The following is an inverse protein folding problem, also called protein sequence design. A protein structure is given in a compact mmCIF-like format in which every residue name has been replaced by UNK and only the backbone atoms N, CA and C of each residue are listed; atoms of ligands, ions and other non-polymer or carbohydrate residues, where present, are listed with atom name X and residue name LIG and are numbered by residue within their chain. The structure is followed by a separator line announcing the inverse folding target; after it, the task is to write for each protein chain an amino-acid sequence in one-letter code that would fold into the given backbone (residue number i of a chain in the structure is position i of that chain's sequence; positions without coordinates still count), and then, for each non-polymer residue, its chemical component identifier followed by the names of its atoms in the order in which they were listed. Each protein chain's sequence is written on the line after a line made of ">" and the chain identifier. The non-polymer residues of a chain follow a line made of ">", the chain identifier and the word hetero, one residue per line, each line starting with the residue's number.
data_IF_349817839695
#
_entry.id   IF_349817839695
#
_cell.length_a   1.000
_cell.length_b   1.000
_cell.length_c   1.000
_cell.angle_alpha   90.00
_cell.angle_beta   90.00
_cell.angle_gamma   90.00
#
_symmetry.space_group_name_H-M   'P 1'
#
loop_
_entity.id
_entity.type
_entity.pdbx_description
1 polymer ?
#
# COMPACT_ATOMS: atom_id res chain seq x y z
N UNK A 1 10.76 14.24 -10.90
CA UNK A 1 10.03 13.22 -9.89
C UNK A 1 9.61 14.04 -8.66
N UNK A 2 9.02 13.81 -8.23
CA UNK A 2 8.28 14.43 -6.49
C UNK A 2 8.46 13.20 -5.75
N UNK A 3 9.09 13.09 -4.78
CA UNK A 3 8.64 12.87 -3.43
C UNK A 3 8.22 13.12 -2.52
N UNK A 4 6.99 12.95 -1.52
CA UNK A 4 6.60 13.63 -0.31
C UNK A 4 5.89 12.47 0.46
N UNK A 5 6.30 13.10 1.81
CA UNK A 5 5.54 12.22 2.79
C UNK A 5 4.44 13.13 3.12
N UNK A 6 3.13 12.11 3.44
CA UNK A 6 1.96 12.56 3.57
C UNK A 6 1.13 11.63 4.57
N UNK A 7 0.18 12.34 5.55
CA UNK A 7 -0.93 11.45 5.73
C UNK A 7 -1.60 11.38 4.64
N UNK A 8 -2.13 10.08 4.70
CA UNK A 8 -2.88 9.56 4.12
C UNK A 8 -3.69 8.43 4.54
N UNK A 9 -4.81 9.11 5.25
CA UNK A 9 -6.17 7.81 5.77
C UNK A 9 -5.92 7.73 7.08
N UNK A 10 -4.80 8.47 7.70
CA UNK A 10 -4.68 8.19 9.15
C UNK A 10 -3.09 7.68 9.23
N UNK A 11 -2.24 7.14 8.02
CA UNK A 11 -1.24 6.58 8.14
C UNK A 11 0.00 7.14 7.09
N UNK A 12 1.18 7.25 7.78
CA UNK A 12 2.21 8.22 7.05
C UNK A 12 2.53 7.46 5.43
N UNK A 13 2.63 7.60 4.72
CA UNK A 13 3.23 7.71 3.51
C UNK A 13 3.62 8.18 2.60
N UNK A 14 3.99 7.86 1.66
CA UNK A 14 5.02 8.58 0.40
C UNK A 14 4.03 8.52 -0.82
N UNK A 15 3.99 9.87 -1.26
CA UNK A 15 3.43 10.14 -2.34
C UNK A 15 4.92 10.05 -3.46
N UNK A 16 4.48 9.54 -4.83
CA UNK A 16 5.34 9.79 -5.67
C UNK A 16 4.74 10.33 -7.17
N UNK A 17 5.02 11.38 -7.63
CA UNK A 17 5.13 11.71 -8.87
C UNK A 17 5.74 12.12 -10.07
N UNK A 18 5.60 11.33 -11.30
CA UNK A 18 6.29 11.50 -12.24
C UNK A 18 6.17 13.16 -13.44
N UNK A 19 7.38 13.30 -14.04
CA UNK A 19 7.26 14.50 -14.58
C UNK A 19 6.01 13.71 -15.92
N UNK A 20 5.31 13.08 -16.33
CA UNK A 20 4.88 12.68 -17.22
C UNK A 20 3.61 12.42 -16.74
N UNK A 21 3.14 12.25 -15.24
CA UNK A 21 1.87 12.70 -14.48
C UNK A 21 1.37 11.32 -14.04
N UNK A 22 2.10 10.35 -13.84
CA UNK A 22 1.73 9.51 -13.29
C UNK A 22 2.41 9.49 -11.80
N UNK A 23 1.27 8.60 -10.58
CA UNK A 23 0.95 8.90 -9.13
C UNK A 23 1.23 7.43 -8.64
N UNK A 24 1.70 7.65 -7.81
CA UNK A 24 1.35 6.57 -6.75
C UNK A 24 1.48 6.53 -4.97
N UNK A 25 1.02 6.03 -4.50
CA UNK A 25 1.12 6.11 -2.77
C UNK A 25 1.64 4.88 -2.08
N UNK A 26 2.46 4.72 -1.62
CA UNK A 26 3.17 3.40 -0.77
C UNK A 26 2.62 3.94 0.66
N UNK A 27 1.81 3.22 1.54
CA UNK A 27 2.11 3.11 2.64
C UNK A 27 3.70 2.90 3.68
N UNK A 28 4.04 3.61 4.25
CA UNK A 28 4.87 3.12 4.92
C UNK A 28 4.70 2.24 5.95
N UNK A 29 3.55 1.67 6.49
CA UNK A 29 2.83 0.36 7.00
C UNK A 29 3.02 -0.39 5.85
N UNK A 30 3.64 -1.64 5.92
CA UNK A 30 3.89 -2.80 5.16
C UNK A 30 4.62 -2.29 3.78
N UNK A 31 5.10 -1.31 3.47
CA UNK A 31 5.25 -0.52 2.15
C UNK A 31 4.03 -0.83 1.13
N UNK A 32 3.28 -0.68 1.60
CA UNK A 32 1.60 -1.43 1.14
C UNK A 32 1.56 0.06 -0.54
N UNK A 33 1.68 -0.75 -1.34
CA UNK A 33 1.12 0.42 -2.29
C UNK A 33 0.01 0.40 -2.43
N UNK A 34 -0.92 1.52 -2.40
CA UNK A 34 -2.40 1.98 -2.04
C UNK A 34 -3.03 2.73 -2.84
N UNK A 35 -2.26 3.51 -3.90
CA UNK A 35 -3.13 4.10 -5.42
C UNK A 35 -1.54 4.32 -6.38
N UNK A 36 -2.02 3.78 -7.10
CA UNK A 36 -1.68 3.94 -8.33
C UNK A 36 -2.60 4.49 -10.36
N UNK A 37 -2.26 5.55 -10.23
CA UNK A 37 -2.48 6.53 -11.53
C UNK A 37 -1.62 6.49 -12.41
N UNK A 38 -1.85 6.04 -14.12
CA UNK A 38 -0.90 5.95 -14.88
C UNK A 38 -0.50 7.74 -15.23
N UNK A 39 0.61 7.75 -16.43
CA UNK A 39 0.81 9.40 -16.80
C UNK A 39 -0.18 9.59 -18.36
N UNK A 40 -0.99 9.01 -18.57
CA UNK A 40 -2.14 9.54 -19.72
C UNK A 40 -3.17 9.46 -19.11
N UNK A 41 -3.87 9.81 -18.45
CA UNK A 41 -5.60 10.19 -17.98
C UNK A 41 -6.23 8.95 -17.55
N UNK A 42 -5.28 7.60 -17.36
CA UNK A 42 -6.10 6.75 -16.40
C UNK A 42 -6.66 7.12 -14.91
N UNK A 43 -7.42 6.48 -14.51
CA UNK A 43 -8.18 6.56 -13.30
C UNK A 43 -7.25 5.59 -12.64
N UNK A 44 -7.35 5.60 -11.37
CA UNK A 44 -7.22 4.54 -10.13
C UNK A 44 -7.18 3.36 -11.12
N UNK A 45 -5.89 2.36 -10.68
CA UNK A 45 -5.96 0.71 -10.61
C UNK A 45 -5.97 0.29 -9.63
N UNK A 46 -5.34 0.36 -8.89
CA UNK A 46 -5.91 -0.19 -7.40
C UNK A 46 -6.99 -0.19 -7.28
N UNK A 47 -8.11 -1.22 -6.98
CA UNK A 47 -9.12 -1.15 -5.46
C UNK A 47 -8.19 -1.14 -3.75
N UNK A 48 -9.02 -0.04 -3.30
CA UNK A 48 -8.95 0.01 -2.23
C UNK A 48 -10.20 -0.07 -1.37
N UNK A 49 -10.26 -0.72 -0.57
CA UNK A 49 -11.46 -1.03 0.12
C UNK A 49 -12.16 0.27 1.31
N UNK A 50 -13.12 1.24 0.99
CA UNK A 50 -14.02 1.89 1.74
C UNK A 50 -13.81 1.48 3.17
N UNK A 51 -13.73 0.53 3.69
CA UNK A 51 -13.76 0.06 4.68
C UNK A 51 -12.78 -0.50 5.03
N UNK A 52 -11.65 -0.10 4.64
CA UNK A 52 -10.06 0.13 4.92
C UNK A 52 -9.82 0.36 6.39
N UNK A 53 -9.18 -0.49 7.02
CA UNK A 53 -8.48 -0.03 8.17
C UNK A 53 -6.95 0.46 8.15
N UNK A 54 -6.44 2.13 8.50
CA UNK A 54 -5.26 2.40 8.31
C UNK A 54 -4.76 2.18 9.89
N UNK A 55 -4.30 0.82 10.35
CA UNK A 55 -3.18 1.14 11.66
C UNK A 55 -2.89 0.08 12.13
N UNK A 56 -1.66 0.37 13.00
CA UNK A 56 -0.44 -0.65 13.45
C UNK A 56 -0.86 -1.95 13.53
N UNK A 57 -0.19 -2.61 13.06
CA UNK A 57 -0.44 -4.74 13.10
C UNK A 57 -1.51 -4.88 12.40
N UNK A 58 -2.22 -3.81 11.80
CA UNK A 58 -3.56 -4.48 11.01
C UNK A 58 -2.88 -4.77 9.14
N UNK A 59 -3.44 -5.67 8.80
CA UNK A 59 -3.50 -5.53 7.13
C UNK A 59 -4.05 -4.45 6.65
N UNK A 60 -3.96 -3.71 5.76
CA UNK A 60 -4.90 -2.81 4.77
C UNK A 60 -5.60 -3.63 3.90
N UNK A 61 -6.77 -3.75 3.70
CA UNK A 61 -7.73 -4.21 2.83
C UNK A 61 -7.58 -3.51 1.49
N UNK A 62 -6.57 -4.43 0.55
CA UNK A 62 -6.50 -3.61 -1.23
C UNK A 62 -5.03 -2.95 -1.48
N UNK A 63 -5.32 -2.40 -2.61
CA UNK A 63 -3.57 -2.19 -2.76
C UNK A 63 -3.43 -3.50 -3.37
N UNK A 64 -1.59 -3.15 -2.98
CA UNK A 64 -0.20 -4.30 -2.89
C UNK A 64 0.31 -5.00 -1.87
N UNK A 65 -0.71 -5.47 -1.39
CA UNK A 65 0.11 -6.54 -0.16
C UNK A 65 1.83 -6.69 -0.15
N UNK A 66 2.29 -7.02 0.64
CA UNK A 66 3.67 -7.68 0.71
C UNK A 66 3.12 -8.80 1.26
N UNK A 67 3.58 -9.83 1.12
CA UNK A 67 2.91 -11.24 1.08
C UNK A 67 4.25 -11.92 1.93
N UNK A 68 4.95 -12.09 3.13
CA UNK A 68 5.98 -12.46 3.42
C UNK A 68 6.37 -12.82 4.95
N UNK A 69 7.18 -13.48 5.33
CA UNK A 69 7.92 -14.78 4.38
C UNK A 69 7.04 -16.07 4.67
N UNK A 70 5.45 -15.74 4.10
CA UNK A 70 4.97 -17.24 3.91
C UNK A 70 3.70 -16.32 3.19
N UNK A 71 3.20 -17.16 2.21
CA UNK A 71 1.72 -17.32 1.54
C UNK A 71 0.59 -17.82 2.09
N UNK A 72 -0.21 -17.34 2.38
CA UNK A 72 -1.41 -18.32 2.76
C UNK A 72 -1.27 -18.68 3.83
N UNK A 73 -1.67 -19.71 4.28
CA UNK A 73 -1.32 -20.67 5.44
C UNK A 73 -0.22 -22.02 5.28
N UNK A 74 0.43 -21.71 4.40
CA UNK A 74 1.39 -22.91 3.49
C UNK A 74 2.46 -22.78 4.44
N UNK A 75 2.54 -22.82 5.31
CA UNK A 75 3.59 -23.00 7.15
C UNK A 75 2.94 -22.83 8.34
N UNK A 76 3.94 -23.05 9.21
CA UNK A 76 3.86 -22.58 10.54
C UNK A 76 3.86 -21.11 11.10
N UNK A 77 3.93 -20.40 9.94
CA UNK A 77 4.15 -18.77 10.68
C UNK A 77 3.00 -18.35 10.68
N UNK A 78 2.96 -17.42 10.87
CA UNK A 78 1.44 -16.35 10.13
C UNK A 78 1.09 -16.63 9.10
N UNK A 79 -0.59 -16.74 8.93
CA UNK A 79 -1.48 -16.41 7.63
C UNK A 79 -0.63 -15.15 7.09
N UNK A 80 -0.01 -15.27 5.96
CA UNK A 80 0.48 -14.00 4.97
C UNK A 80 1.47 -13.19 5.56
N UNK A 81 2.08 -13.99 6.21
CA UNK A 81 3.58 -13.30 7.01
C UNK A 81 2.89 -12.70 7.97
N UNK A 82 4.14 -11.19 8.10
CA UNK A 82 4.17 -10.10 9.10
C UNK A 82 4.39 -9.17 8.12
N UNK A 83 5.06 -9.05 6.89
CA UNK A 83 5.60 -8.11 6.46
C UNK A 83 4.66 -6.89 6.04
N UNK A 84 3.26 -6.67 5.73
CA UNK A 84 2.10 -6.26 5.62
C UNK A 84 1.29 -5.94 6.90
N UNK A 85 1.89 -5.36 8.02
CA UNK A 85 1.85 -5.59 9.30
C UNK A 85 2.50 -4.52 9.79
N UNK A 86 4.15 -4.31 9.42
CA UNK A 86 5.17 -3.49 10.22
C UNK A 86 5.24 -2.19 9.58
N UNK A 87 5.56 -1.23 10.35
CA UNK A 87 6.01 0.21 9.67
C UNK A 87 7.65 0.21 9.53
#
# INVERSE_FOLDING_TARGET
>A
MTMETIDFKGVEAVRLQTSKGASAIVSLHGAQVLSWIPAMGGGERLYLSERAVFQAGQPIRGGIPVIFPQFANFGSGQRHGFARLRD
#
